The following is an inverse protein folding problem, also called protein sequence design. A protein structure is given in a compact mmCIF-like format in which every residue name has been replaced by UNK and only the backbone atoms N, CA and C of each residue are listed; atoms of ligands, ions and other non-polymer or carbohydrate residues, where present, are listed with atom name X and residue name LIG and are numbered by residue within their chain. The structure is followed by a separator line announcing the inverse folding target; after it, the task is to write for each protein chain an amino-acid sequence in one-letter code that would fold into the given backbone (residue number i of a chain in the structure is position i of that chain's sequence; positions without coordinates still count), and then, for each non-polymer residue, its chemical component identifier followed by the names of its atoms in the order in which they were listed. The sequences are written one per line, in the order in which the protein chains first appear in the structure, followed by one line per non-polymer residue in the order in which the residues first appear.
data_IF_504038567706
#
_entry.id   IF_504038567706
#
_cell.length_a   1.000
_cell.length_b   1.000
_cell.length_c   1.000
_cell.angle_alpha   90.00
_cell.angle_beta   90.00
_cell.angle_gamma   90.00
#
_symmetry.space_group_name_H-M   'P 1'
#
loop_
_entity.id
_entity.type
_entity.pdbx_description
1 polymer ?
#
# COMPACT_ATOMS: atom_id res chain seq x y z
N UNK A 1 -25.48 -9.11 -12.76
CA UNK A 1 -24.31 -8.61 -13.66
C UNK A 1 -22.65 -9.16 -13.05
N UNK A 2 -21.84 -9.06 -14.51
CA UNK A 2 -20.96 -9.75 -14.03
C UNK A 2 -20.04 -8.82 -13.87
N UNK A 3 -19.40 -8.36 -12.98
CA UNK A 3 -18.25 -7.08 -12.45
C UNK A 3 -16.88 -7.35 -13.14
N UNK A 4 -16.46 -8.45 -13.24
CA UNK A 4 -14.91 -8.54 -14.45
C UNK A 4 -15.12 -7.90 -15.25
N UNK A 5 -16.42 -8.09 -16.39
CA UNK A 5 -16.36 -7.45 -17.71
C UNK A 5 -17.16 -6.58 -18.15
N UNK A 6 -18.15 -6.42 -17.15
CA UNK A 6 -19.41 -5.39 -17.13
C UNK A 6 -19.27 -3.98 -16.32
N UNK A 7 -17.75 -4.11 -15.21
CA UNK A 7 -17.48 -2.75 -14.57
C UNK A 7 -16.47 -1.07 -15.40
N UNK A 8 -17.23 -0.59 -15.16
CA UNK A 8 -16.51 0.39 -16.24
C UNK A 8 -15.23 1.29 -15.21
N UNK A 9 -13.98 1.74 -16.04
CA UNK A 9 -13.12 2.74 -15.29
C UNK A 9 -13.63 4.05 -15.37
N UNK A 10 -13.59 4.43 -14.38
CA UNK A 10 -13.90 6.06 -13.71
C UNK A 10 -12.52 6.58 -12.77
N UNK A 11 -12.07 7.76 -13.26
CA UNK A 11 -11.60 8.51 -12.28
C UNK A 11 -11.44 8.83 -11.14
N UNK A 12 -10.69 8.67 -10.12
CA UNK A 12 -10.76 8.68 -8.50
C UNK A 12 -9.56 9.68 -8.36
N UNK A 13 -10.60 10.31 -7.36
CA UNK A 13 -9.53 11.70 -7.22
C UNK A 13 -9.14 11.89 -5.92
N UNK A 14 -7.60 11.32 -5.51
CA UNK A 14 -6.90 11.24 -4.63
C UNK A 14 -6.57 12.98 -3.57
N UNK A 15 -6.28 12.84 -2.53
CA UNK A 15 -6.15 14.05 -1.95
C UNK A 15 -5.76 13.63 -0.76
N UNK A 16 -4.06 14.50 -0.36
CA UNK A 16 -3.98 14.21 1.50
C UNK A 16 -3.20 15.32 1.44
N UNK A 17 -3.43 15.96 2.72
CA UNK A 17 -2.66 16.93 3.51
C UNK A 17 -1.66 16.75 3.76
N UNK A 18 -0.60 17.30 3.58
CA UNK A 18 0.56 17.23 4.01
C UNK A 18 1.78 18.56 3.77
N UNK A 19 2.41 19.09 4.56
CA UNK A 19 3.41 19.53 4.50
C UNK A 19 4.46 19.67 2.39
N UNK A 20 4.55 20.40 1.98
CA UNK A 20 5.24 20.47 0.93
C UNK A 20 6.35 19.71 1.43
N UNK A 21 7.22 18.60 0.80
CA UNK A 21 8.50 17.77 1.48
C UNK A 21 9.39 18.87 0.64
N UNK A 22 10.06 19.58 1.38
CA UNK A 22 11.37 20.41 0.83
C UNK A 22 12.62 19.82 0.72
N UNK A 23 12.47 18.32 1.00
CA UNK A 23 13.50 17.51 0.59
C UNK A 23 13.44 16.22 -0.71
N UNK A 24 12.68 16.80 -1.42
CA UNK A 24 12.56 16.29 -3.08
C UNK A 24 11.23 14.57 -2.33
N UNK A 25 11.19 14.33 -1.62
CA UNK A 25 9.89 13.33 -0.92
C UNK A 25 9.11 13.29 -1.70
N UNK A 26 8.69 11.98 -2.07
CA UNK A 26 7.12 11.56 -3.19
C UNK A 26 6.42 11.07 -2.37
N UNK A 27 5.43 11.40 -2.72
CA UNK A 27 4.17 10.37 -1.77
C UNK A 27 3.32 9.75 -3.15
N UNK A 28 3.11 8.42 -3.00
CA UNK A 28 2.34 7.57 -4.04
C UNK A 28 1.07 7.13 -3.14
N UNK A 29 0.07 6.74 -4.40
CA UNK A 29 -1.16 5.81 -3.58
C UNK A 29 -0.77 4.62 -3.42
N UNK A 30 -1.06 3.81 -2.83
CA UNK A 30 -0.49 1.96 -2.83
C UNK A 30 -2.22 1.13 -2.55
N UNK A 31 -1.53 0.22 -3.17
CA UNK A 31 -2.80 -0.54 -2.39
C UNK A 31 -2.84 -2.28 -2.80
N UNK A 32 -3.73 -3.10 -2.81
CA UNK A 32 -3.87 -4.11 -3.90
C UNK A 32 -3.88 -4.29 -5.32
N UNK A 33 -4.51 -2.68 -5.95
CA UNK A 33 -4.75 -2.58 -7.30
C UNK A 33 -3.02 -2.10 -8.33
N UNK A 34 -2.22 -1.96 -7.12
CA UNK A 34 -0.72 -2.11 -7.81
C UNK A 34 0.35 -2.91 -7.09
N UNK A 35 0.02 -3.73 -6.37
CA UNK A 35 0.95 -4.79 -5.48
C UNK A 35 1.25 -4.09 -4.35
N UNK A 36 1.02 -3.19 -4.02
CA UNK A 36 1.39 -1.88 -2.70
C UNK A 36 3.16 -1.66 -3.23
N UNK A 37 3.05 -1.14 -4.79
CA UNK A 37 4.13 -1.15 -5.37
C UNK A 37 4.52 0.92 -5.44
N UNK A 38 5.41 1.94 -5.57
CA UNK A 38 5.64 3.17 -5.38
C UNK A 38 5.94 2.66 -7.01
N UNK A 39 4.75 3.27 -8.08
CA UNK A 39 4.39 3.41 -9.50
C UNK A 39 4.33 4.63 -10.07
N UNK A 40 5.13 5.44 -10.92
CA UNK A 40 5.24 6.62 -11.15
C UNK A 40 3.69 7.22 -11.34
N UNK A 41 2.95 6.23 -12.30
CA UNK A 41 1.31 6.45 -12.07
C UNK A 41 0.75 6.48 -10.81
N UNK A 42 1.15 6.76 -10.11
CA UNK A 42 0.05 6.38 -8.55
C UNK A 42 1.07 7.67 -8.14
N UNK A 43 1.99 8.29 -8.29
CA UNK A 43 2.45 9.71 -7.45
C UNK A 43 1.66 10.56 -7.40
N UNK A 44 1.29 11.05 -6.26
CA UNK A 44 0.74 12.68 -5.91
C UNK A 44 1.05 13.83 -5.74
N UNK A 45 0.71 14.48 -6.54
CA UNK A 45 1.36 16.01 -7.33
C UNK A 45 1.33 17.46 -5.80
N UNK A 46 1.84 18.07 -4.75
CA UNK A 46 1.70 19.06 -4.15
C UNK A 46 0.92 20.10 -5.25
N UNK A 47 -0.61 20.25 -4.39
CA UNK A 47 -0.80 21.58 -5.14
C UNK A 47 -0.59 22.91 -3.98
N UNK A 48 -0.44 23.76 -4.04
CA UNK A 48 0.44 24.95 -3.17
C UNK A 48 -0.86 25.40 -2.92
N UNK A 49 -1.54 25.50 -3.82
CA UNK A 49 -3.11 26.62 -3.52
C UNK A 49 -4.38 25.66 -2.73
N UNK A 50 -3.86 24.66 -2.44
CA UNK A 50 -4.92 23.68 -1.48
C UNK A 50 -4.12 23.00 -0.54
N UNK A 51 -2.75 23.46 -0.57
CA UNK A 51 -1.93 22.74 0.46
C UNK A 51 -2.13 21.06 0.56
N UNK A 52 -2.05 20.58 -0.91
CA UNK A 52 -2.71 18.76 -0.61
C UNK A 52 -1.35 18.25 -1.44
N UNK A 53 -1.73 16.91 -1.25
CA UNK A 53 -0.72 16.08 -2.60
C UNK A 53 -2.17 15.15 -3.23
N UNK A 54 -2.11 15.60 -4.53
CA UNK A 54 -3.05 15.19 -4.94
C UNK A 54 -2.82 14.47 -6.33
N UNK A 55 -4.12 13.90 -6.67
CA UNK A 55 -3.78 12.64 -7.88
C UNK A 55 -5.36 11.98 -8.50
N UNK A 56 -5.02 12.17 -9.84
CA UNK A 56 -6.14 11.20 -10.34
C UNK A 56 -5.82 10.15 -11.03
N UNK A 57 -6.52 9.02 -10.54
CA UNK A 57 -5.80 7.54 -11.24
C UNK A 57 -7.96 6.66 -11.46
N UNK A 58 -7.45 6.46 -12.62
CA UNK A 58 -8.09 5.34 -13.52
C UNK A 58 -8.60 3.99 -12.77
N UNK A 59 -9.51 4.17 -11.71
CA UNK A 59 -10.06 2.05 -11.10
C UNK A 59 -11.12 1.92 -12.14
N UNK A 60 -11.09 0.69 -12.26
CA UNK A 60 -12.41 -0.05 -12.16
C UNK A 60 -13.45 -0.21 -11.39
N UNK A 61 -14.68 -0.08 -11.64
CA UNK A 61 -15.60 -0.01 -10.52
C UNK A 61 -15.72 -1.19 -9.37
N UNK A 62 -15.86 -0.66 -8.13
CA UNK A 62 -15.59 -2.07 -6.97
C UNK A 62 -15.04 -1.45 -5.76
N UNK A 63 -14.47 -2.47 -4.63
CA UNK A 63 -14.49 -1.69 -3.43
C UNK A 63 -12.79 -2.22 -3.99
N UNK A 64 -12.20 -1.09 -2.97
CA UNK A 64 -10.61 -0.95 -3.12
C UNK A 64 -10.31 -0.23 -1.48
N UNK A 65 -9.66 -1.23 -0.90
CA UNK A 65 -8.47 -0.82 0.16
C UNK A 65 -7.07 -0.05 -0.50
N UNK A 66 -6.90 1.27 0.27
CA UNK A 66 -5.58 1.67 -0.13
C UNK A 66 -4.72 2.69 0.66
N UNK A 67 -3.45 3.21 0.89
CA UNK A 67 -2.98 3.70 1.81
C UNK A 67 -2.17 4.73 1.37
N UNK A 68 -1.12 5.32 1.91
CA UNK A 68 0.05 6.55 1.15
C UNK A 68 0.99 5.95 1.67
N UNK A 69 2.15 6.07 0.49
CA UNK A 69 3.35 5.51 0.71
C UNK A 69 4.53 6.89 0.57
N UNK A 70 5.49 7.44 1.52
CA UNK A 70 6.38 7.95 1.02
C UNK A 70 7.54 7.47 0.68
N UNK A 71 8.15 8.04 -0.30
CA UNK A 71 9.59 7.42 -0.62
C UNK A 71 10.76 8.92 -0.50
N UNK A 72 11.44 8.53 0.40
CA UNK A 72 12.72 9.89 0.54
C UNK A 72 13.21 9.92 -0.99
N UNK A 73 14.29 10.84 -0.95
CA UNK A 73 14.99 11.31 -2.03
C UNK A 73 16.07 10.32 -1.92
N UNK A 74 16.17 9.44 -1.01
CA UNK A 74 17.31 8.15 -0.91
C UNK A 74 16.78 7.20 -2.02
N UNK A 75 15.31 7.06 -1.90
CA UNK A 75 14.53 5.75 -2.51
C UNK A 75 13.55 5.26 -1.31
N UNK A 76 13.78 5.52 0.23
CA UNK A 76 13.92 4.55 0.91
C UNK A 76 11.95 4.77 0.83
N UNK A 77 11.26 3.36 1.17
CA UNK A 77 9.37 3.48 1.22
C UNK A 77 9.55 4.01 2.49
N UNK A 78 8.08 4.48 2.98
CA UNK A 78 7.82 4.17 4.23
C UNK A 78 6.46 4.36 4.42
N UNK A 79 5.41 3.45 5.05
CA UNK A 79 4.47 3.57 4.73
C UNK A 79 3.59 4.04 5.86
N UNK A 80 4.09 4.07 7.19
CA UNK A 80 4.15 4.78 8.22
C UNK A 80 4.10 6.17 8.41
N UNK A 81 4.88 7.01 7.19
CA UNK A 81 5.55 8.00 7.29
C UNK A 81 3.83 9.11 7.60
N UNK A 82 3.08 8.70 6.27
CA UNK A 82 1.55 9.52 6.51
C UNK A 82 0.96 8.94 7.33
N UNK A 83 0.30 7.57 7.17
CA UNK A 83 -1.04 7.25 7.84
C UNK A 83 -0.42 6.72 9.50
N UNK A 84 0.33 7.22 9.59
CA UNK A 84 1.34 6.66 11.14
C UNK A 84 1.11 4.91 11.30
N UNK A 85 1.90 4.40 12.47
CA UNK A 85 1.55 3.39 13.15
C UNK A 85 1.39 3.19 14.70
N UNK A 86 -0.03 2.34 14.34
CA UNK A 86 -0.92 2.04 15.62
C UNK A 86 -1.11 0.32 15.76
N UNK A 87 -1.03 0.00 17.11
CA UNK A 87 -0.68 -1.21 17.85
C UNK A 87 -2.19 -1.87 17.52
N UNK A 88 -2.83 -0.89 17.82
CA UNK A 88 -4.86 -0.98 17.93
C UNK A 88 -4.84 -1.74 16.30
N UNK A 89 -4.37 -1.03 15.30
CA UNK A 89 -4.54 -1.31 13.66
C UNK A 89 -4.65 -3.05 13.56
N UNK A 90 -6.32 -3.57 13.72
CA UNK A 90 -5.85 -4.87 12.70
C UNK A 90 -4.84 -5.11 11.04
N UNK A 91 -4.38 -5.88 11.36
CA UNK A 91 -3.38 -6.48 10.90
C UNK A 91 -3.35 -8.12 10.85
N UNK A 92 -3.60 -8.28 9.26
CA UNK A 92 -3.45 -9.72 9.22
C UNK A 92 -2.06 -10.33 8.96
N UNK A 93 -1.44 -11.51 9.35
CA UNK A 93 -0.09 -11.93 9.72
C UNK A 93 -0.08 -13.34 9.17
N UNK A 94 0.69 -13.08 7.59
CA UNK A 94 0.86 -14.87 6.88
C UNK A 94 2.08 -15.20 7.36
N UNK A 95 2.41 -16.68 7.92
CA UNK A 95 3.38 -17.31 8.38
C UNK A 95 3.91 -18.30 7.17
N UNK A 96 5.13 -18.26 6.42
CA UNK A 96 5.00 -18.83 5.71
C UNK A 96 6.81 -20.40 6.38
N UNK A 97 6.00 -21.65 6.56
CA UNK A 97 7.18 -21.91 7.24
C UNK A 97 8.39 -22.97 6.10
N UNK A 98 9.67 -22.67 5.71
CA UNK A 98 10.19 -23.34 4.49
C UNK A 98 11.47 -24.38 5.89
N UNK A 99 11.34 -25.88 4.83
CA UNK A 99 12.40 -26.72 5.30
C UNK A 99 13.20 -26.76 4.01
N UNK A 100 14.69 -26.93 4.13
CA UNK A 100 15.47 -27.37 3.08
C UNK A 100 16.24 -28.64 4.04
N UNK A 101 15.88 -30.30 3.18
CA UNK A 101 16.49 -31.23 3.89
C UNK A 101 18.37 -30.78 2.73
N UNK A 102 19.25 -31.74 3.57
CA UNK A 102 20.33 -32.03 3.09
C UNK A 102 20.65 -32.62 1.53
N UNK A 103 20.91 -32.00 0.91
CA UNK A 103 21.13 -32.42 -0.54
C UNK A 103 20.01 -32.06 -1.58
N UNK A 104 18.62 -30.93 -0.93
CA UNK A 104 17.45 -30.77 -1.80
C UNK A 104 17.80 -29.47 -2.46
N UNK A 105 17.31 -29.50 -3.99
CA UNK A 105 17.59 -28.47 -5.03
C UNK A 105 17.08 -27.09 -4.72
N UNK A 106 15.90 -27.12 -3.47
CA UNK A 106 15.43 -26.17 -3.38
C UNK A 106 14.38 -25.84 -1.98
N UNK A 107 14.22 -24.99 -1.33
CA UNK A 107 13.62 -24.69 -0.30
C UNK A 107 12.06 -25.22 -0.34
N UNK A 108 11.47 -26.19 0.40
CA UNK A 108 9.92 -26.94 0.60
C UNK A 108 9.45 -26.02 1.47
N UNK A 109 8.07 -24.76 0.77
CA UNK A 109 7.33 -24.43 2.14
C UNK A 109 6.56 -25.87 2.59
N UNK A 110 6.78 -26.08 3.76
CA UNK A 110 6.02 -27.03 4.60
C UNK A 110 4.66 -26.83 5.72
N UNK A 111 4.53 -25.62 5.22
CA UNK A 111 3.73 -24.54 6.67
C UNK A 111 3.30 -23.37 6.45
N UNK A 112 1.98 -23.29 6.30
CA UNK A 112 1.24 -22.14 6.24
C UNK A 112 0.12 -21.92 7.31
N UNK A 113 0.01 -20.72 7.90
CA UNK A 113 -0.72 -20.13 8.99
C UNK A 113 -1.13 -18.80 8.81
N UNK A 114 -2.09 -18.16 9.17
CA UNK A 114 -2.63 -16.70 8.97
C UNK A 114 -3.17 -16.64 10.54
N UNK A 115 -2.56 -15.44 11.11
CA UNK A 115 -3.27 -14.69 12.49
C UNK A 115 -3.50 -13.52 12.11
N UNK A 116 -4.46 -13.09 13.17
CA UNK A 116 -5.17 -11.51 13.21
C UNK A 116 -4.60 -11.32 14.32
N UNK A 117 -3.62 -10.14 14.11
CA UNK A 117 -3.34 -9.12 15.17
C UNK A 117 -4.84 -8.34 15.97
N UNK A 118 -5.25 -8.70 16.69
CA UNK A 118 -6.22 -7.85 17.99
C UNK A 118 -4.98 -7.36 18.47
N UNK A 119 -5.96 -6.33 19.22
CA UNK A 119 -5.75 -5.50 20.03
C UNK A 119 -5.80 -6.45 21.66
N UNK A 120 -4.76 -6.53 22.14
CA UNK A 120 -5.23 -6.53 23.46
C UNK A 120 -5.06 -5.92 24.48
N UNK A 121 -6.25 -5.71 24.63
CA UNK A 121 -6.61 -4.48 25.84
C UNK A 121 -5.66 -5.25 26.98
N UNK A 122 -4.61 -4.38 28.01
CA UNK A 122 -4.39 -5.34 29.29
C UNK A 122 -5.13 -5.27 30.09
#
# INVERSE_FOLDING_TARGET
EKPDREADYTWVHFAIEAPESQSGDKIYLIGGFNQFQTRPEYELSFNPGSQRYEGAFLFKQGFYNYGYALVDALGKKSEEAVDGSFHLTENQYTLLVYFRPLGAVADQLIGISSVQGTAIDP
#
